data_IF_669203801278
#
_entry.id   IF_669203801278
#
_cell.length_a   1.000
_cell.length_b   1.000
_cell.length_c   1.000
_cell.angle_alpha   90.00
_cell.angle_beta   90.00
_cell.angle_gamma   90.00
#
_symmetry.space_group_name_H-M   'P 1'
#
loop_
_entity.id
_entity.type
_entity.pdbx_description
1 polymer ?
#
# COMPACT_ATOMS: atom_id res chain seq x y z
N UNK A 1 -12.85 -19.53 -2.40
CA UNK A 1 -11.99 -20.68 -3.05
C UNK A 1 -11.59 -20.40 -4.28
N UNK A 2 -11.94 -18.85 -5.08
CA UNK A 2 -11.34 -18.88 -6.52
C UNK A 2 -10.16 -17.81 -6.45
N UNK A 3 -10.09 -17.26 -5.07
CA UNK A 3 -8.88 -16.69 -5.13
C UNK A 3 -7.82 -17.29 -4.60
N UNK A 4 -7.78 -17.92 -3.41
CA UNK A 4 -7.04 -19.48 -3.02
C UNK A 4 -6.24 -19.60 -4.21
N UNK A 5 -7.26 -20.74 -5.51
CA UNK A 5 -7.16 -21.45 -6.43
C UNK A 5 -6.24 -20.19 -7.56
N UNK A 6 -6.06 -19.59 -7.39
CA UNK A 6 -5.42 -18.12 -7.84
C UNK A 6 -4.50 -17.72 -7.86
N UNK A 7 -4.40 -18.31 -6.31
CA UNK A 7 -2.72 -17.55 -5.09
C UNK A 7 -2.35 -18.91 -5.50
N UNK A 8 -2.90 -20.42 -5.47
CA UNK A 8 -2.11 -21.54 -5.94
C UNK A 8 -1.35 -21.77 -7.17
N UNK A 9 -2.25 -21.19 -8.04
CA UNK A 9 -1.85 -21.39 -9.74
C UNK A 9 -0.04 -20.28 -9.61
N UNK A 10 -0.24 -19.21 -9.04
CA UNK A 10 0.66 -18.16 -9.33
C UNK A 10 1.81 -18.50 -8.87
N UNK A 11 1.69 -19.09 -8.01
CA UNK A 11 3.06 -19.54 -6.83
C UNK A 11 3.77 -21.15 -6.64
N UNK A 12 2.80 -21.57 -7.75
CA UNK A 12 3.30 -23.31 -8.59
C UNK A 12 4.29 -22.44 -9.99
N UNK A 13 3.94 -21.37 -10.66
CA UNK A 13 4.47 -21.10 -11.46
C UNK A 13 5.87 -19.62 -10.92
N UNK A 14 6.16 -19.32 -9.89
CA UNK A 14 6.99 -18.71 -9.09
C UNK A 14 7.01 -17.16 -8.83
N UNK A 15 5.25 -16.83 -9.18
CA UNK A 15 4.98 -15.84 -9.46
C UNK A 15 4.05 -15.15 -8.10
N UNK A 16 4.17 -13.60 -7.58
CA UNK A 16 3.57 -13.41 -6.33
C UNK A 16 2.10 -13.13 -6.82
N UNK A 17 1.46 -12.99 -5.96
CA UNK A 17 0.15 -12.27 -5.80
C UNK A 17 -0.21 -11.07 -4.93
N UNK A 18 -0.53 -9.98 -5.62
CA UNK A 18 -1.22 -8.80 -5.28
C UNK A 18 -2.52 -8.44 -5.62
N UNK A 19 -2.98 -7.95 -4.00
CA UNK A 19 -4.72 -7.97 -4.06
C UNK A 19 -4.98 -6.40 -4.22
N UNK A 20 -5.95 -5.92 -4.63
CA UNK A 20 -6.62 -4.73 -4.35
C UNK A 20 -7.60 -4.90 -3.76
N UNK A 21 -7.75 -3.87 -2.34
CA UNK A 21 -8.66 -4.51 -1.25
C UNK A 21 -8.51 -2.98 -0.29
N UNK A 22 -9.49 -2.98 -0.44
CA UNK A 22 -10.14 -1.71 0.79
C UNK A 22 -11.67 -2.09 1.74
N UNK A 23 -11.59 -3.38 2.32
CA UNK A 23 -12.37 -3.44 3.66
C UNK A 23 -11.76 -4.72 3.70
N UNK A 24 -11.95 -4.10 5.81
CA UNK A 24 -11.88 -5.23 6.44
C UNK A 24 -11.62 -6.72 6.42
N UNK A 25 -12.61 -7.13 6.04
CA UNK A 25 -13.21 -8.26 5.65
C UNK A 25 -12.53 -8.98 4.05
N UNK A 26 -12.55 -8.25 3.17
CA UNK A 26 -11.60 -8.64 1.99
C UNK A 26 -9.97 -8.72 2.33
N UNK A 27 -9.24 -7.79 2.81
CA UNK A 27 -8.28 -7.83 3.66
C UNK A 27 -7.54 -9.04 4.16
N UNK A 28 -9.05 -9.37 5.49
CA UNK A 28 -9.07 -11.06 6.00
C UNK A 28 -9.15 -12.08 4.79
N UNK A 29 -9.96 -12.27 3.86
CA UNK A 29 -10.07 -13.27 2.86
C UNK A 29 -9.20 -12.97 1.91
N UNK A 30 -8.46 -11.91 1.40
CA UNK A 30 -7.18 -11.98 0.48
C UNK A 30 -6.07 -12.61 1.56
N UNK A 31 -5.80 -12.60 2.44
CA UNK A 31 -4.21 -12.84 3.32
C UNK A 31 -4.61 -14.21 3.89
N UNK A 32 -5.93 -14.36 3.99
CA UNK A 32 -6.18 -16.00 4.10
C UNK A 32 -6.31 -16.75 2.47
N UNK A 33 -6.59 -16.03 1.63
CA UNK A 33 -6.48 -17.11 -0.11
C UNK A 33 -4.60 -17.23 -0.21
N UNK A 34 -4.00 -15.98 0.65
CA UNK A 34 -2.52 -16.58 0.62
C UNK A 34 -1.64 -15.16 -0.83
N UNK A 35 -2.63 -14.51 -0.77
CA UNK A 35 -1.75 -13.03 -1.21
C UNK A 35 -0.89 -12.49 -0.73
N UNK A 36 0.76 -11.99 -1.50
CA UNK A 36 1.76 -11.73 -1.20
C UNK A 36 1.74 -10.11 -0.59
N UNK A 37 0.87 -9.23 -1.48
CA UNK A 37 0.77 -8.30 -1.04
C UNK A 37 -0.93 -7.75 -0.96
N UNK A 38 -1.23 -6.93 -0.03
CA UNK A 38 -2.66 -6.13 -0.23
C UNK A 38 -2.33 -4.48 -0.74
N UNK A 39 -2.88 -4.57 -2.38
CA UNK A 39 -2.96 -2.72 -2.19
C UNK A 39 -4.16 -1.95 -1.70
N UNK A 40 -3.48 -0.96 -1.00
CA UNK A 40 -4.39 -0.06 -0.13
C UNK A 40 -4.41 -0.72 0.95
N UNK A 41 -5.70 -1.71 1.40
CA UNK A 41 -5.60 -1.65 2.82
C UNK A 41 -6.56 -1.31 3.55
N UNK A 42 -7.51 -1.85 4.42
CA UNK A 42 -8.28 -1.25 5.26
C UNK A 42 -7.71 -0.97 6.90
N UNK A 43 -9.11 -0.58 7.27
CA UNK A 43 -8.76 -0.47 9.13
C UNK A 43 -8.51 -2.00 9.45
N UNK A 44 -7.26 -1.78 9.89
CA UNK A 44 -6.94 -3.62 10.57
C UNK A 44 -7.82 -3.78 12.11
N UNK A 45 -7.13 -5.33 12.21
CA UNK A 45 -7.81 -6.19 13.51
C UNK A 45 -6.40 -6.99 13.96
N UNK A 46 -6.68 -7.05 14.99
CA UNK A 46 -5.23 -7.79 15.53
C UNK A 46 -5.75 -9.24 14.95
N UNK A 47 -6.34 -9.99 14.20
CA UNK A 47 -6.55 -11.40 13.30
C UNK A 47 -6.14 -10.37 12.07
N UNK A 48 -5.77 -9.48 11.40
CA UNK A 48 -5.31 -9.13 10.41
C UNK A 48 -3.83 -9.04 10.73
N UNK A 49 -3.42 -8.15 11.46
CA UNK A 49 -2.05 -8.55 11.65
C UNK A 49 -0.99 -9.45 11.36
N UNK A 50 -1.98 -10.50 12.81
CA UNK A 50 -1.65 -12.22 12.73
C UNK A 50 -1.32 -12.57 11.54
N UNK A 51 -2.27 -12.44 10.52
CA UNK A 51 -2.74 -13.09 9.27
C UNK A 51 -1.16 -12.49 8.43
N UNK A 52 -1.14 -10.94 8.15
CA UNK A 52 0.25 -10.65 7.69
C UNK A 52 1.35 -11.16 7.76
N UNK A 53 1.58 -11.29 9.37
CA UNK A 53 2.84 -12.15 9.68
C UNK A 53 2.59 -13.43 9.53
N UNK A 54 1.69 -14.16 9.92
CA UNK A 54 1.64 -16.06 9.22
C UNK A 54 2.04 -15.92 7.69
N UNK A 55 1.46 -15.31 6.72
CA UNK A 55 1.79 -15.43 5.52
C UNK A 55 2.80 -14.30 4.83
N UNK A 56 3.74 -13.70 5.91
CA UNK A 56 4.68 -12.82 5.45
C UNK A 56 4.68 -11.82 4.14
N UNK A 57 3.06 -11.90 4.28
CA UNK A 57 2.88 -10.58 3.12
C UNK A 57 3.09 -8.95 3.56
N UNK A 58 2.52 -8.06 3.00
CA UNK A 58 3.16 -6.48 2.91
C UNK A 58 2.31 -5.76 2.36
N UNK A 59 1.73 -4.66 3.29
CA UNK A 59 1.04 -3.27 2.55
C UNK A 59 1.52 -2.71 1.55
N UNK A 60 0.95 -2.51 0.65
CA UNK A 60 1.52 -1.17 -0.25
C UNK A 60 0.40 -0.02 0.03
N UNK A 61 0.82 0.76 0.81
CA UNK A 61 -0.07 1.88 1.15
C UNK A 61 0.05 2.96 -0.37
N UNK A 62 -1.56 3.48 -0.52
CA UNK A 62 -1.43 4.43 -1.64
C UNK A 62 -2.40 5.15 -0.76
N UNK A 63 -1.92 6.57 -0.36
CA UNK A 63 -2.52 7.38 0.40
C UNK A 63 -3.56 8.54 -0.62
N UNK A 64 -2.60 8.35 -1.65
CA UNK A 64 -2.78 9.71 -2.85
C UNK A 64 -3.90 9.41 -3.28
N UNK A 65 -4.44 8.41 -3.77
CA UNK A 65 -6.38 8.06 -4.39
C UNK A 65 -7.19 8.43 -4.17
N UNK A 66 -7.17 8.29 -2.57
CA UNK A 66 -7.89 8.28 -1.41
C UNK A 66 -8.00 9.77 -0.94
N UNK A 67 -7.01 10.41 -0.77
CA UNK A 67 -7.20 11.59 -0.28
C UNK A 67 -7.75 13.18 -0.74
N UNK A 68 -7.96 12.86 -2.21
CA UNK A 68 -8.61 13.91 -2.56
C UNK A 68 -10.32 13.79 -2.47
N UNK A 69 -11.02 12.16 -2.27
CA UNK A 69 -12.29 12.07 -1.88
C UNK A 69 -12.31 12.63 -0.43
N UNK A 70 -11.37 12.04 0.28
CA UNK A 70 -11.67 11.76 1.89
C UNK A 70 -11.20 13.72 2.60
N UNK A 71 -10.85 14.44 1.89
CA UNK A 71 -9.96 15.52 2.42
C UNK A 71 -10.00 16.72 1.93
N UNK A 72 -10.53 17.14 0.54
CA UNK A 72 -10.84 17.99 -0.13
C UNK A 72 -12.15 18.68 -0.46
N UNK A 73 -12.29 20.05 -0.36
CA UNK A 73 -13.15 20.59 -0.50
C UNK A 73 -13.98 20.05 -1.30
N UNK A 74 -15.44 19.55 -1.34
CA UNK A 74 -16.52 19.12 -2.16
C UNK A 74 -16.69 20.53 -3.03
N UNK A 75 -16.28 21.48 -3.13
CA UNK A 75 -16.39 22.44 -3.96
C UNK A 75 -15.04 22.43 -5.12
N UNK A 76 -14.28 21.68 -4.68
CA UNK A 76 -13.26 21.01 -5.43
C UNK A 76 -13.16 19.32 -6.28
N UNK A 77 -12.79 18.90 -5.30
CA UNK A 77 -13.47 17.54 -5.62
C UNK A 77 -14.95 17.28 -6.30
N UNK A 78 -15.70 18.01 -6.35
CA UNK A 78 -17.01 17.59 -6.90
C UNK A 78 -17.95 16.32 -6.37
N UNK A 79 -17.31 15.64 -5.51
CA UNK A 79 -17.33 14.55 -4.72
C UNK A 79 -18.95 15.10 -4.12
N UNK A 80 -19.76 14.27 -3.92
CA UNK A 80 -21.42 14.07 -3.09
C UNK A 80 -20.58 13.61 -1.80
N UNK A 81 -21.75 14.09 -0.34
CA UNK A 81 -21.37 13.80 0.60
C UNK A 81 -20.68 12.20 0.99
N UNK A 82 -21.70 11.17 -0.10
CA UNK A 82 -21.60 9.90 0.50
C UNK A 82 -20.30 9.30 0.11
N UNK A 83 -19.96 10.14 -1.37
CA UNK A 83 -18.79 9.85 -1.66
C UNK A 83 -17.79 10.06 -1.01
N UNK A 84 -17.31 11.45 -0.24
CA UNK A 84 -16.49 12.09 0.86
C UNK A 84 -16.22 11.38 1.96
N UNK A 85 -17.41 10.99 2.60
CA UNK A 85 -17.58 9.74 3.43
C UNK A 85 -17.15 8.84 3.90
N UNK A 86 -16.98 7.83 2.37
CA UNK A 86 -16.77 6.88 1.92
C UNK A 86 -15.26 6.54 1.90
N UNK A 87 -14.53 7.79 0.58
CA UNK A 87 -13.49 8.42 0.95
C UNK A 87 -12.46 8.30 1.81
N UNK A 88 -13.00 8.85 3.09
CA UNK A 88 -12.84 9.05 4.26
C UNK A 88 -12.72 7.88 5.10
N UNK A 89 -13.27 7.06 5.17
CA UNK A 89 -13.34 5.24 5.44
C UNK A 89 -12.33 4.66 4.98
N UNK A 90 -11.78 4.92 3.73
CA UNK A 90 -10.70 4.13 3.17
C UNK A 90 -9.70 4.75 3.59
N UNK A 91 -9.62 6.01 3.15
CA UNK A 91 -8.46 6.63 3.84
C UNK A 91 -7.89 6.81 4.78
N UNK A 92 -8.71 6.98 5.85
CA UNK A 92 -8.17 6.27 7.00
C UNK A 92 -7.90 5.09 7.59
N UNK A 93 -8.55 3.44 6.92
CA UNK A 93 -8.35 2.17 6.28
C UNK A 93 -6.91 2.20 6.35
N UNK A 94 -6.35 2.93 5.12
CA UNK A 94 -5.35 2.82 4.85
C UNK A 94 -3.98 3.32 5.39
N UNK A 95 -4.64 4.43 6.30
CA UNK A 95 -3.13 5.21 7.35
C UNK A 95 -3.30 4.30 8.51
N UNK A 96 -4.16 3.44 9.15
CA UNK A 96 -4.32 2.86 10.04
C UNK A 96 -3.66 1.36 9.95
N UNK A 97 -3.91 0.76 8.98
CA UNK A 97 -3.38 -0.53 8.47
C UNK A 97 -2.18 -0.10 8.28
N UNK A 98 -1.50 1.04 7.19
CA UNK A 98 0.02 1.41 7.48
C UNK A 98 0.78 1.26 8.76
N UNK A 99 0.38 1.88 9.72
CA UNK A 99 0.45 2.20 11.13
C UNK A 99 0.47 1.12 11.90
N UNK A 100 -0.04 0.22 11.67
CA UNK A 100 -0.54 -1.10 12.74
C UNK A 100 0.67 -2.09 11.98
N UNK A 101 0.71 -2.14 10.53
CA UNK A 101 1.97 -2.90 9.83
C UNK A 101 3.45 -2.50 10.08
N UNK A 102 3.64 -0.75 10.02
CA UNK A 102 4.90 -1.11 10.96
C UNK A 102 5.39 -1.14 12.25
N UNK A 103 4.19 -0.66 13.21
CA UNK A 103 4.45 -0.84 14.73
C UNK A 103 4.91 -2.71 14.94
N UNK A 104 4.53 -3.21 13.99
CA UNK A 104 4.24 -4.83 13.87
C UNK A 104 5.27 -5.45 12.97
N UNK A 105 6.21 -5.01 12.67
CA UNK A 105 7.69 -5.08 11.72
C UNK A 105 7.07 -6.01 9.96
N UNK A 106 5.63 -5.40 10.20
CA UNK A 106 5.37 -6.00 8.73
C UNK A 106 5.65 -4.96 8.01
N UNK A 107 6.78 -5.13 6.86
CA UNK A 107 6.67 -4.40 5.35
C UNK A 107 5.52 -3.42 4.98
N UNK A 108 5.93 -2.20 4.70
CA UNK A 108 4.89 -1.29 3.97
C UNK A 108 5.64 -0.79 2.94
N UNK A 109 5.43 -0.90 1.69
CA UNK A 109 5.70 -0.16 0.35
C UNK A 109 4.64 0.77 0.06
N UNK A 110 5.35 1.50 -1.25
CA UNK A 110 4.07 3.12 -0.90
C UNK A 110 4.32 2.74 -3.25
N UNK A 111 2.82 3.17 -3.27
CA UNK A 111 2.44 3.36 -4.70
C UNK A 111 1.29 4.28 -4.54
N UNK A 112 1.52 5.13 -5.68
CA UNK A 112 0.36 6.38 -6.11
C UNK A 112 -0.82 6.17 -6.84
N UNK A 113 -0.71 4.97 -7.28
CA UNK A 113 -2.06 4.61 -8.27
C UNK A 113 -2.64 5.39 -9.08
N UNK A 114 -1.63 5.75 -10.34
CA UNK A 114 -1.57 6.87 -11.23
C UNK A 114 -2.68 6.02 -12.15
N UNK A 115 -3.59 7.04 -12.62
CA UNK A 115 -4.75 6.81 -13.19
C UNK A 115 -5.78 7.76 -12.31
N UNK A 116 -5.77 7.97 -11.38
CA UNK A 116 -6.77 7.98 -10.21
C UNK A 116 -7.15 9.76 -10.92
N UNK A 117 -8.32 10.22 -10.27
CA UNK A 117 -8.69 11.58 -10.17
C UNK A 117 -7.85 12.70 -9.43
N UNK A 118 -6.92 13.34 -9.69
CA UNK A 118 -5.78 14.20 -9.34
C UNK A 118 -4.77 13.50 -9.02
N UNK A 119 -4.31 12.28 -9.49
CA UNK A 119 -3.08 11.86 -9.45
C UNK A 119 -2.08 11.65 -10.57
N UNK A 120 -1.26 12.41 -10.93
CA UNK A 120 -0.20 12.71 -12.17
C UNK A 120 1.11 11.26 -11.63
N UNK A 121 1.23 11.02 -13.21
CA UNK A 121 2.97 10.04 -13.09
C UNK A 121 3.91 10.74 -12.39
N UNK A 122 3.59 12.01 -12.00
CA UNK A 122 5.09 12.76 -11.41
C UNK A 122 4.77 12.83 -9.87
N UNK A 123 3.78 12.22 -9.52
CA UNK A 123 3.21 12.55 -8.13
C UNK A 123 3.88 11.93 -7.12
N UNK A 124 4.37 10.32 -7.20
CA UNK A 124 5.07 10.32 -6.32
C UNK A 124 5.96 10.89 -4.74
N UNK A 125 6.50 12.20 -5.09
CA UNK A 125 7.34 13.08 -4.28
C UNK A 125 5.63 12.78 -3.18
N UNK A 126 4.64 13.36 -3.60
CA UNK A 126 3.47 13.62 -2.49
C UNK A 126 2.91 12.52 -1.67
N UNK A 127 3.31 11.38 -2.32
CA UNK A 127 3.16 10.01 -1.73
C UNK A 127 4.14 9.50 -0.52
N UNK A 128 5.37 9.78 -1.07
CA UNK A 128 6.18 10.21 0.29
C UNK A 128 6.10 11.20 1.41
N UNK A 129 5.36 12.23 0.85
CA UNK A 129 5.43 13.46 2.05
C UNK A 129 3.71 13.25 2.69
N UNK A 130 2.63 12.54 2.32
CA UNK A 130 1.41 12.00 2.49
C UNK A 130 1.60 10.94 3.65
N UNK A 131 2.35 10.07 3.66
CA UNK A 131 3.02 8.95 4.18
C UNK A 131 3.92 8.94 5.75
N UNK A 132 4.57 10.03 5.50
CA UNK A 132 5.56 10.83 6.54
C UNK A 132 4.27 11.75 7.19
N UNK A 133 3.48 12.56 6.82
CA UNK A 133 2.59 13.04 7.23
C UNK A 133 1.67 12.38 8.34
N UNK A 134 0.94 11.59 7.40
CA UNK A 134 -0.26 10.92 8.11
C UNK A 134 -0.23 9.47 8.93
N UNK A 135 1.45 8.94 8.47
CA UNK A 135 1.64 7.66 9.31
C UNK A 135 2.46 8.06 10.40
N UNK A 136 2.74 9.42 10.21
CA UNK A 136 3.90 9.97 11.30
C UNK A 136 5.69 9.24 11.36
N UNK A 137 5.89 8.98 10.27
CA UNK A 137 7.30 8.31 10.02
C UNK A 137 8.51 9.52 9.79
N UNK A 138 9.70 9.33 10.04
CA UNK A 138 10.71 9.91 9.15
C UNK A 138 10.64 10.64 7.99
N UNK A 139 10.78 11.80 7.38
CA UNK A 139 11.51 11.72 5.83
C UNK A 139 11.75 10.63 5.38
N UNK A 140 13.26 10.81 5.81
CA UNK A 140 14.49 9.45 5.77
C UNK A 140 13.95 8.45 5.71
N UNK A 141 13.13 7.84 6.52
CA UNK A 141 11.92 6.44 6.56
C UNK A 141 10.94 6.52 5.11
N UNK A 142 10.01 7.60 5.22
CA UNK A 142 9.33 7.81 3.82
C UNK A 142 10.11 7.49 2.55
N UNK A 143 11.23 8.55 2.46
CA UNK A 143 11.91 8.05 0.82
C UNK A 143 12.60 6.82 0.95
N UNK A 144 13.14 5.90 1.78
CA UNK A 144 13.37 4.74 1.94
C UNK A 144 12.51 3.59 1.91
N UNK A 145 11.17 3.91 2.14
CA UNK A 145 10.18 2.89 1.87
C UNK A 145 9.76 3.14 0.34
N UNK A 146 10.00 4.34 -0.63
CA UNK A 146 9.22 4.33 -1.37
C UNK A 146 10.72 3.82 -2.63
N UNK A 147 12.08 3.75 -2.49
CA UNK A 147 13.35 3.50 -2.98
C UNK A 147 13.63 2.04 -2.89
N UNK A 148 14.47 1.79 -1.46
CA UNK A 148 14.87 0.32 -1.69
C UNK A 148 13.92 -0.39 -0.99
N UNK A 149 12.82 -0.21 -0.23
CA UNK A 149 11.62 -1.13 0.59
C UNK A 149 11.14 -1.48 -0.90
N UNK A 150 10.41 -0.94 -1.68
CA UNK A 150 9.73 -1.04 -2.49
C UNK A 150 10.53 -1.93 -3.58
N UNK A 151 11.64 -1.93 -4.03
CA UNK A 151 12.35 -2.49 -4.87
C UNK A 151 13.16 -3.68 -4.08
N UNK A 152 13.16 -4.03 -3.01
CA UNK A 152 13.05 -5.15 -1.87
C UNK A 152 12.04 -5.72 -2.18
N UNK A 153 11.01 -5.46 -1.87
CA UNK A 153 8.98 -5.77 -2.13
C UNK A 153 8.98 -6.52 -3.85
N UNK A 154 9.29 -5.81 -4.58
CA UNK A 154 9.08 -6.29 -5.75
C UNK A 154 10.43 -7.37 -6.37
N UNK A 155 11.40 -7.62 -5.28
CA UNK A 155 12.20 -8.80 -5.82
C UNK A 155 13.23 -8.24 -6.81
N UNK A 156 13.56 -6.75 -7.05
CA UNK A 156 14.86 -6.35 -7.46
C UNK A 156 15.71 -5.27 -6.71
N UNK A 157 15.56 -5.34 -5.32
CA UNK A 157 16.38 -4.85 -4.44
C UNK A 157 18.14 -5.23 -4.60
N UNK A 158 18.56 -6.34 -5.54
CA UNK A 158 19.60 -6.43 -5.84
C UNK A 158 20.26 -5.49 -6.87
N UNK A 159 19.38 -4.59 -8.08
CA UNK A 159 19.29 -3.89 -9.03
C UNK A 159 19.44 -2.22 -8.95
N UNK A 160 18.30 -2.39 -8.18
CA UNK A 160 18.27 -0.95 -7.75
C UNK A 160 17.45 -0.72 -6.31
N UNK A 161 17.09 0.98 -6.34
CA UNK A 161 16.35 1.24 -4.78
C UNK A 161 16.90 1.89 -4.01
N UNK A 162 18.78 1.69 -4.37
CA UNK A 162 19.55 2.04 -3.61
C UNK A 162 20.82 2.63 -4.52
N UNK A 163 21.86 3.67 -3.39
CA UNK A 163 22.94 3.93 -4.04
C UNK A 163 24.12 3.04 -3.30
N UNK A 164 24.73 2.48 -4.67
CA UNK A 164 25.79 1.11 -4.32
C UNK A 164 26.31 0.93 -5.32
N UNK A 165 27.49 0.36 -5.59
CA UNK A 165 28.42 0.23 -6.42
C UNK A 165 27.88 -1.36 -7.18
N UNK A 166 27.49 -1.49 -8.48
CA UNK A 166 26.97 -2.22 -9.23
C UNK A 166 25.42 -2.26 -9.45
N UNK A 167 25.08 -1.26 -8.78
CA UNK A 167 23.11 -0.90 -9.07
C UNK A 167 22.80 -0.17 -10.45
N UNK A 168 21.53 0.25 -10.55
CA UNK A 168 21.15 1.21 -11.73
C UNK A 168 21.50 2.17 -10.98
N UNK A 169 21.56 3.65 -11.96
CA UNK A 169 21.96 4.55 -11.63
C UNK A 169 20.47 5.39 -11.64
N UNK A 170 19.71 5.02 -11.63
CA UNK A 170 17.95 5.63 -11.02
C UNK A 170 17.91 6.34 -10.14
N UNK A 171 17.77 7.90 -10.63
CA UNK A 171 17.88 9.06 -9.71
C UNK A 171 16.65 9.53 -10.08
#
# INVERSE_FOLDING_TARGET
>A
EVAAAACKAAHEVGLPVMAHVESTEGVKAALQAGVDTIEHGAMPSAEIIQLFKDRKACQVATLSPALPYALFDRAVSHVSEMEQYNGKVVFDGIVECAKECLANGIPVGLGTDTGCPYITHYDMWREVNYFHKFCGVSNAFALYTATKRNAELVGIGDQTGSIEVGKCADF
#
